data_IF_325504573873
#
_entry.id   IF_325504573873
#
_cell.length_a   1.000
_cell.length_b   1.000
_cell.length_c   1.000
_cell.angle_alpha   90.00
_cell.angle_beta   90.00
_cell.angle_gamma   90.00
#
_symmetry.space_group_name_H-M   'P 1'
#
loop_
_entity.id
_entity.type
_entity.pdbx_description
1 polymer ?
#
# COMPACT_ATOMS: atom_id res chain seq x y z
N UNK A 1 -14.20 9.51 -15.69
CA UNK A 1 -15.10 8.37 -16.40
C UNK A 1 -16.01 7.42 -15.52
N UNK A 2 -17.02 7.01 -16.08
CA UNK A 2 -17.95 6.23 -15.18
C UNK A 2 -17.32 5.00 -14.92
N UNK A 3 -17.09 4.63 -13.55
CA UNK A 3 -16.48 2.98 -13.14
C UNK A 3 -17.75 2.77 -13.06
N UNK A 4 -17.83 1.45 -13.95
CA UNK A 4 -18.59 0.23 -14.54
C UNK A 4 -18.74 -0.23 -12.96
N UNK A 5 -19.77 -0.71 -12.80
CA UNK A 5 -19.92 -1.66 -11.06
C UNK A 5 -18.65 -2.80 -11.35
N UNK A 6 -18.27 -2.78 -9.95
CA UNK A 6 -17.02 -3.63 -9.89
C UNK A 6 -17.62 -5.27 -9.71
N UNK A 7 -17.55 -6.01 -10.79
CA UNK A 7 -18.32 -7.67 -11.11
C UNK A 7 -18.06 -8.00 -9.21
N UNK A 8 -18.71 -8.53 -8.71
CA UNK A 8 -19.10 -9.53 -7.56
C UNK A 8 -17.74 -10.46 -7.53
N UNK A 9 -17.06 -11.07 -8.30
CA UNK A 9 -15.63 -12.10 -8.48
C UNK A 9 -14.70 -11.09 -8.21
N UNK A 10 -14.88 -9.85 -8.46
CA UNK A 10 -13.53 -8.52 -8.05
C UNK A 10 -13.67 -8.26 -7.18
N UNK A 11 -15.01 -8.10 -6.00
CA UNK A 11 -14.52 -7.71 -4.85
C UNK A 11 -14.25 -8.40 -3.79
N UNK A 12 -13.86 -10.09 -4.02
CA UNK A 12 -13.67 -10.59 -3.29
C UNK A 12 -11.92 -10.59 -3.18
N UNK A 13 -11.49 -10.50 -4.58
CA UNK A 13 -10.37 -10.26 -5.05
C UNK A 13 -9.78 -8.80 -4.45
N UNK A 14 -10.36 -8.05 -4.56
CA UNK A 14 -9.85 -6.55 -4.03
C UNK A 14 -9.96 -6.57 -2.43
N UNK A 15 -11.05 -7.22 -1.62
CA UNK A 15 -10.73 -7.45 -0.11
C UNK A 15 -9.69 -8.11 0.24
N UNK A 16 -9.85 -9.48 -0.21
CA UNK A 16 -7.87 -9.89 0.37
C UNK A 16 -6.77 -9.24 0.31
N UNK A 17 -7.03 -8.15 -1.47
CA UNK A 17 -5.68 -7.48 -1.82
C UNK A 17 -5.49 -6.58 -0.37
N UNK A 18 -6.53 -5.72 -0.62
CA UNK A 18 -6.30 -4.78 0.76
C UNK A 18 -6.15 -5.02 1.68
N UNK A 19 -6.17 -6.53 1.98
CA UNK A 19 -6.05 -7.04 3.55
C UNK A 19 -4.72 -7.45 3.63
N UNK A 20 -4.23 -7.98 2.36
CA UNK A 20 -2.78 -8.34 2.16
C UNK A 20 -1.58 -6.95 2.22
N UNK A 21 -2.06 -6.00 1.62
CA UNK A 21 -1.63 -4.65 1.17
C UNK A 21 -1.50 -4.26 3.24
N UNK A 22 -2.54 -3.98 3.78
CA UNK A 22 -3.04 -3.22 4.70
C UNK A 22 -1.17 -3.85 5.64
N UNK A 23 -1.36 -5.21 5.70
CA UNK A 23 -0.64 -6.16 6.85
C UNK A 23 0.71 -6.08 6.23
N UNK A 24 1.14 -6.03 4.88
CA UNK A 24 2.53 -5.51 4.39
C UNK A 24 3.04 -4.08 4.73
N UNK A 25 2.08 -3.04 4.96
CA UNK A 25 2.67 -1.64 5.51
C UNK A 25 2.46 -1.56 6.46
N UNK A 26 2.10 -2.01 7.07
CA UNK A 26 1.85 -1.24 8.80
C UNK A 26 2.69 -1.13 9.64
N UNK A 27 4.20 -1.32 8.86
CA UNK A 27 5.01 -0.39 9.91
C UNK A 27 5.35 0.99 9.10
N UNK A 28 5.36 1.20 7.69
CA UNK A 28 5.27 2.26 7.22
C UNK A 28 4.36 2.97 7.79
N UNK A 29 3.32 2.84 7.89
CA UNK A 29 2.44 3.95 8.59
C UNK A 29 2.59 3.86 9.98
N UNK A 30 3.16 3.23 10.54
CA UNK A 30 3.41 3.37 11.89
C UNK A 30 4.15 4.19 11.76
N UNK A 31 5.56 4.25 10.86
CA UNK A 31 6.88 4.94 11.16
C UNK A 31 6.53 6.57 10.20
N UNK A 32 5.46 6.59 9.35
CA UNK A 32 4.77 7.82 8.79
C UNK A 32 4.52 8.99 10.24
N UNK A 33 3.13 7.86 10.89
CA UNK A 33 2.74 8.71 11.90
C UNK A 33 3.61 9.37 12.93
N UNK A 34 4.82 8.48 13.62
CA UNK A 34 5.57 8.57 14.36
C UNK A 34 6.42 9.77 13.84
N UNK A 35 6.99 9.90 12.62
CA UNK A 35 7.45 11.07 11.81
C UNK A 35 6.57 12.41 11.61
N UNK A 36 5.13 12.22 11.58
CA UNK A 36 4.30 13.54 11.63
C UNK A 36 3.88 13.63 12.94
N UNK A 37 4.33 12.79 13.30
CA UNK A 37 3.79 13.55 15.05
C UNK A 37 4.76 14.53 16.04
N UNK A 38 5.83 13.89 15.47
CA UNK A 38 6.86 14.40 15.67
C UNK A 38 7.58 15.56 15.69
N UNK A 39 6.97 15.97 14.04
CA UNK A 39 8.06 17.08 13.20
C UNK A 39 6.92 18.58 13.31
N UNK A 40 7.34 19.28 13.74
CA UNK A 40 6.48 20.95 13.56
C UNK A 40 6.46 21.74 12.40
N UNK A 41 5.42 22.48 12.32
CA UNK A 41 5.50 22.86 11.11
C UNK A 41 6.33 23.63 10.21
N UNK A 42 7.28 24.32 10.98
CA UNK A 42 8.43 25.15 10.00
C UNK A 42 9.21 23.61 9.87
N UNK A 43 9.56 22.64 10.09
CA UNK A 43 10.35 21.28 9.86
C UNK A 43 9.67 20.61 9.05
N UNK A 44 7.95 20.86 8.82
CA UNK A 44 7.75 19.36 7.52
C UNK A 44 8.57 19.60 6.28
N UNK A 45 8.78 20.23 5.77
CA UNK A 45 9.41 20.34 4.33
C UNK A 45 10.74 20.25 4.56
N UNK A 46 11.35 20.63 3.50
CA UNK A 46 12.40 19.59 3.28
C UNK A 46 12.85 18.23 3.09
N UNK A 47 14.21 17.73 4.47
CA UNK A 47 14.54 16.73 4.78
C UNK A 47 13.25 16.26 5.10
N UNK A 48 12.50 16.64 6.08
CA UNK A 48 11.16 15.51 6.35
C UNK A 48 9.93 15.63 5.58
N UNK A 49 10.02 16.06 4.02
CA UNK A 49 8.91 16.12 2.99
C UNK A 49 10.12 14.72 2.64
N UNK A 50 10.99 14.73 2.33
CA UNK A 50 11.66 13.70 0.91
C UNK A 50 11.85 12.09 1.46
N UNK A 51 11.79 12.55 3.85
CA UNK A 51 11.30 11.21 4.13
C UNK A 51 9.90 10.68 4.11
N UNK A 52 8.92 11.37 4.42
CA UNK A 52 7.85 11.37 3.88
C UNK A 52 7.05 10.67 2.64
N UNK A 53 8.09 11.41 1.28
CA UNK A 53 7.94 10.28 0.56
C UNK A 53 8.64 9.33 -0.13
N UNK A 54 9.52 9.06 0.63
CA UNK A 54 10.23 7.90 0.54
C UNK A 54 9.40 6.88 1.34
N UNK A 55 8.54 7.43 2.45
CA UNK A 55 7.85 6.09 2.90
C UNK A 55 6.32 6.26 2.28
N UNK A 56 5.61 6.98 1.25
CA UNK A 56 4.63 6.74 0.20
C UNK A 56 5.04 5.70 -1.11
N UNK A 57 6.42 5.86 -1.29
CA UNK A 57 6.78 5.02 -2.44
C UNK A 57 7.42 3.77 -1.82
N UNK A 58 7.82 3.37 -0.59
CA UNK A 58 7.59 2.42 -0.39
C UNK A 58 6.41 1.28 0.03
N UNK A 59 5.41 2.01 0.58
CA UNK A 59 4.06 1.89 1.04
C UNK A 59 3.60 1.15 -0.45
N UNK A 60 3.76 2.12 -1.46
CA UNK A 60 3.07 2.07 -2.56
C UNK A 60 4.00 0.43 -3.42
N UNK A 61 5.32 0.58 -3.28
CA UNK A 61 6.39 -1.11 -3.60
C UNK A 61 5.50 -1.82 -2.81
N UNK A 62 5.47 -2.36 -1.83
CA UNK A 62 4.96 -3.32 -1.01
C UNK A 62 3.74 -3.70 -1.41
N UNK A 63 2.69 -2.45 -1.91
CA UNK A 63 1.24 -2.96 -2.83
C UNK A 63 1.36 -3.52 -3.85
N UNK A 64 2.36 -3.26 -4.75
CA UNK A 64 2.60 -4.03 -5.88
C UNK A 64 3.53 -5.07 -6.29
N UNK A 65 3.99 -5.30 -4.85
CA UNK A 65 4.28 -6.97 -4.75
C UNK A 65 3.81 -7.47 -4.28
N UNK A 66 2.48 -7.46 -3.23
CA UNK A 66 1.68 -7.88 -2.69
C UNK A 66 0.84 -8.41 -4.33
N UNK A 67 0.37 -7.32 -5.31
CA UNK A 67 -0.40 -7.94 -6.09
C UNK A 67 0.58 -8.64 -7.07
N UNK A 68 1.99 -8.58 -7.33
CA UNK A 68 2.67 -9.50 -8.32
C UNK A 68 2.71 -10.85 -7.59
N UNK A 69 2.70 -11.16 -6.57
CA UNK A 69 2.43 -12.19 -5.66
C UNK A 69 1.61 -13.10 -5.42
N UNK A 70 0.59 -12.45 -5.93
CA UNK A 70 -0.61 -13.75 -5.88
C UNK A 70 -1.06 -13.89 -7.22
N UNK A 71 -0.51 -12.99 -8.32
CA UNK A 71 -0.87 -13.67 -9.86
C UNK A 71 0.12 -14.36 -9.88
N UNK A 72 1.21 -14.69 -9.22
CA UNK A 72 2.35 -15.71 -9.30
C UNK A 72 1.81 -17.62 -8.51
N UNK A 73 0.84 -16.90 -7.70
CA UNK A 73 0.34 -18.04 -6.98
C UNK A 73 -1.27 -19.14 -7.55
N UNK A 74 -1.83 -17.76 -8.18
CA UNK A 74 -3.05 -18.35 -8.90
C UNK A 74 -2.35 -19.21 -10.81
N UNK A 75 -1.44 -18.56 -11.28
CA UNK A 75 -0.46 -19.43 -12.29
C UNK A 75 0.16 -20.92 -11.49
N UNK A 76 0.00 -21.51 -10.27
CA UNK A 76 0.89 -22.20 -10.11
C UNK A 76 -0.09 -23.71 -9.69
N UNK A 77 -1.65 -23.60 -9.58
CA UNK A 77 -2.42 -24.50 -9.58
C UNK A 77 -2.53 -26.02 -11.22
N UNK A 78 -2.43 -26.72 -10.46
CA UNK A 78 -2.12 -28.10 -11.05
C UNK A 78 -3.32 -28.11 -12.10
N UNK A 79 -2.71 -28.92 -13.46
CA UNK A 79 -4.02 -29.68 -14.46
C UNK A 79 -4.90 -30.86 -13.67
#
# INVERSE_FOLDING_TARGET
>A
MPTAPVPPEKQAEIAGLEQAIREAVDAEISELAANLAITDDAHLFGANEFKIRALAHKIAAKAIEQHLTRKKTDTTEPA
#
